data_IF_612048518588
#
_entry.id   IF_612048518588
#
_cell.length_a   1.000
_cell.length_b   1.000
_cell.length_c   1.000
_cell.angle_alpha   90.00
_cell.angle_beta   90.00
_cell.angle_gamma   90.00
#
_symmetry.space_group_name_H-M   'P 1'
#
loop_
_entity.id
_entity.type
_entity.pdbx_description
1 polymer ?
#
# COMPACT_ATOMS: atom_id res chain seq x y z
N UNK A 1 -3.81 -17.76 28.53
CA UNK A 1 -2.74 -16.36 27.48
C UNK A 1 -3.54 -15.76 26.75
N UNK A 2 -3.33 -14.54 26.44
CA UNK A 2 -4.03 -13.57 25.94
C UNK A 2 -3.68 -13.71 23.83
N UNK A 3 -4.18 -13.95 22.93
CA UNK A 3 -3.70 -14.42 21.99
C UNK A 3 -2.44 -13.26 21.91
N UNK A 4 -1.18 -13.27 20.34
CA UNK A 4 -0.79 -12.35 20.45
C UNK A 4 -1.51 -11.56 19.05
N UNK A 5 -1.08 -10.07 19.58
CA UNK A 5 -1.63 -8.91 18.76
C UNK A 5 -0.65 -9.06 17.56
N UNK A 6 -1.59 -8.91 16.62
CA UNK A 6 -0.43 -8.47 15.20
C UNK A 6 -0.33 -7.21 14.50
N UNK A 7 0.51 -7.39 15.93
CA UNK A 7 1.77 -6.11 15.44
C UNK A 7 3.03 -6.34 15.44
N UNK A 8 3.29 -7.33 14.07
CA UNK A 8 4.18 -7.55 13.68
C UNK A 8 4.80 -6.44 13.11
N UNK A 9 5.64 -5.58 13.62
CA UNK A 9 6.25 -4.53 12.87
C UNK A 9 7.80 -5.52 11.84
N UNK A 10 7.04 -5.59 10.49
CA UNK A 10 8.46 -6.38 10.03
C UNK A 10 9.63 -5.77 9.79
N UNK A 11 10.47 -5.59 11.00
CA UNK A 11 11.76 -4.89 10.28
C UNK A 11 12.47 -5.74 9.15
N UNK A 12 12.20 -5.48 8.18
CA UNK A 12 13.06 -5.64 6.24
C UNK A 12 14.22 -4.98 6.45
N UNK A 13 15.34 -5.77 5.76
CA UNK A 13 16.34 -4.77 5.39
C UNK A 13 16.39 -3.84 4.63
N UNK A 14 17.64 -3.14 4.53
CA UNK A 14 17.92 -1.78 3.75
C UNK A 14 18.07 -1.15 2.38
N UNK A 15 16.84 -2.42 1.26
CA UNK A 15 16.63 -2.47 -0.06
C UNK A 15 15.75 -1.05 -0.21
N UNK A 16 15.90 0.03 -1.52
CA UNK A 16 14.99 0.90 -1.18
C UNK A 16 13.46 0.88 -1.09
N UNK A 17 13.23 1.29 0.21
CA UNK A 17 12.11 1.20 1.31
C UNK A 17 10.27 1.28 0.50
N UNK A 18 10.61 1.95 -0.71
CA UNK A 18 9.58 2.24 -1.63
C UNK A 18 9.01 1.01 -2.34
N UNK A 19 9.93 0.29 -2.85
CA UNK A 19 9.40 -1.36 -3.37
C UNK A 19 9.42 -2.16 -2.62
N UNK A 20 10.31 -2.37 -1.37
CA UNK A 20 9.80 -3.52 -0.36
C UNK A 20 8.29 -3.08 0.18
N UNK A 21 7.74 -1.88 0.31
CA UNK A 21 7.30 -1.41 0.83
C UNK A 21 5.46 -2.14 0.12
N UNK A 22 5.49 -1.69 -1.61
CA UNK A 22 4.72 -1.88 -2.08
C UNK A 22 4.70 -3.68 -2.52
N UNK A 23 6.09 -4.04 -2.18
CA UNK A 23 5.59 -5.36 -2.26
C UNK A 23 5.52 -6.34 -1.36
N UNK A 24 5.56 -5.48 0.02
CA UNK A 24 5.24 -6.13 1.35
C UNK A 24 3.38 -5.87 1.38
N UNK A 25 2.84 -4.71 0.71
CA UNK A 25 1.51 -4.57 0.88
C UNK A 25 0.89 -5.51 -0.03
N UNK A 26 1.47 -5.97 -1.35
CA UNK A 26 1.07 -6.95 -2.02
C UNK A 26 1.16 -8.27 -1.20
N UNK A 27 1.90 -8.72 -0.35
CA UNK A 27 2.22 -9.78 0.23
C UNK A 27 1.24 -10.44 1.54
N UNK A 28 0.66 -8.84 1.94
CA UNK A 28 -0.36 -9.27 2.79
C UNK A 28 -1.83 -9.41 2.09
N UNK A 29 -2.12 -8.53 0.74
CA UNK A 29 -3.21 -9.20 0.44
C UNK A 29 -3.19 -10.18 -0.39
N UNK A 30 -2.19 -11.07 -0.78
CA UNK A 30 -2.43 -12.17 -1.18
C UNK A 30 -2.42 -13.16 -0.04
N UNK A 31 -2.03 -12.90 1.33
CA UNK A 31 -2.31 -13.28 2.09
C UNK A 31 -3.61 -13.80 2.56
N UNK A 32 -4.08 -12.40 2.65
CA UNK A 32 -5.99 -12.39 3.10
C UNK A 32 -6.64 -12.99 1.82
N UNK A 33 -5.95 -13.75 0.23
CA UNK A 33 -6.66 -13.94 -0.48
C UNK A 33 -7.32 -13.33 -1.37
N UNK A 34 -6.98 -12.26 -1.39
CA UNK A 34 -7.47 -11.09 -2.48
C UNK A 34 -6.43 -10.87 -3.33
N UNK A 35 -7.03 -10.51 -4.47
CA UNK A 35 -6.46 -9.66 -5.64
C UNK A 35 -5.84 -8.60 -4.96
N UNK A 36 -4.85 -8.14 -5.63
CA UNK A 36 -4.06 -6.50 -5.63
C UNK A 36 -5.31 -5.33 -5.72
N UNK A 37 -5.00 -6.00 -7.65
CA UNK A 37 -6.32 -5.36 -8.25
C UNK A 37 -7.62 -4.55 -7.67
N UNK A 38 -8.23 -6.01 -7.30
CA UNK A 38 -9.35 -5.76 -6.20
C UNK A 38 -9.18 -5.21 -5.02
N UNK A 39 -8.24 -5.24 -4.44
CA UNK A 39 -7.89 -4.13 -3.41
C UNK A 39 -7.82 -2.62 -3.55
N UNK A 40 -6.75 -2.70 -4.29
CA UNK A 40 -6.56 -0.98 -4.87
C UNK A 40 -7.72 -0.63 -5.57
N UNK A 41 -8.54 -0.96 -6.20
CA UNK A 41 -9.92 -0.90 -6.75
C UNK A 41 -10.93 -0.46 -5.55
N UNK A 42 -10.53 -1.57 -4.19
CA UNK A 42 -11.75 -1.08 -2.76
C UNK A 42 -11.31 -0.07 -2.73
N UNK A 43 -10.19 0.96 -2.36
CA UNK A 43 -9.42 1.96 -1.81
C UNK A 43 -9.52 3.08 -3.29
N UNK A 44 -10.11 3.27 -4.14
CA UNK A 44 -10.56 4.39 -5.40
C UNK A 44 -11.46 4.43 -4.60
N UNK A 45 -11.95 5.85 -3.87
CA UNK A 45 -13.09 5.77 -3.67
C UNK A 45 -14.14 6.62 -4.62
N UNK A 46 -13.43 7.40 -5.39
CA UNK A 46 -13.24 8.13 -6.22
C UNK A 46 -13.89 7.15 -7.89
N UNK A 47 -13.23 6.32 -7.89
CA UNK A 47 -13.30 5.43 -9.32
C UNK A 47 -13.15 5.55 -10.31
N UNK A 48 -11.65 6.49 -10.08
CA UNK A 48 -11.63 7.27 -11.90
C UNK A 48 -10.41 5.91 -12.39
N UNK A 49 -9.94 5.42 -11.19
CA UNK A 49 -9.14 3.71 -11.53
C UNK A 49 -7.47 4.01 -11.55
N UNK A 50 -7.31 5.09 -10.50
CA UNK A 50 -5.92 5.92 -10.00
C UNK A 50 -6.30 5.69 -8.62
N UNK A 51 -5.25 5.61 -7.94
CA UNK A 51 -5.43 6.09 -6.30
C UNK A 51 -4.54 7.38 -6.13
N UNK A 52 -4.98 8.34 -5.32
CA UNK A 52 -3.92 9.37 -4.56
C UNK A 52 -2.98 9.30 -3.67
N UNK A 53 -2.49 9.74 -3.40
CA UNK A 53 -1.57 9.69 -2.45
C UNK A 53 -2.28 9.25 -1.13
N UNK A 54 -3.45 9.84 -0.89
CA UNK A 54 -4.60 10.06 0.31
C UNK A 54 -4.79 8.62 0.50
N UNK A 55 -5.40 7.91 -0.84
CA UNK A 55 -6.33 6.83 -0.67
C UNK A 55 -5.89 5.86 -0.21
N UNK A 56 -4.55 6.03 -0.95
CA UNK A 56 -3.25 4.72 -1.07
C UNK A 56 -3.06 5.13 1.13
N UNK A 57 -2.37 5.78 1.48
CA UNK A 57 -2.39 6.03 2.65
C UNK A 57 -3.34 5.69 3.54
N UNK A 58 -4.40 6.11 3.70
CA UNK A 58 -5.66 5.57 4.62
C UNK A 58 -6.12 4.13 4.39
N UNK A 59 -5.91 3.81 3.12
CA UNK A 59 -5.89 1.90 2.83
C UNK A 59 -5.13 1.29 3.38
N UNK A 60 -3.88 1.63 3.20
CA UNK A 60 -2.59 1.14 4.32
C UNK A 60 -2.61 0.98 5.77
N UNK A 61 -3.13 1.80 6.12
CA UNK A 61 -3.30 2.40 7.26
C UNK A 61 -4.49 1.25 7.84
N UNK A 62 -5.50 1.18 6.74
CA UNK A 62 -7.03 0.13 6.94
C UNK A 62 -6.00 -1.38 7.25
N UNK A 63 -5.23 -1.41 6.76
CA UNK A 63 -4.28 -3.29 6.06
C UNK A 63 -3.45 -3.08 7.70
N UNK A 64 -3.48 -2.33 8.36
CA UNK A 64 -1.91 -2.15 9.92
C UNK A 64 -0.76 -1.71 9.38
N UNK A 65 -0.58 -1.25 8.14
CA UNK A 65 0.73 -0.51 8.16
C UNK A 65 1.27 0.43 8.98
N UNK A 66 1.91 0.21 10.01
CA UNK A 66 2.25 1.12 10.91
C UNK A 66 3.37 2.25 10.06
N UNK A 67 2.82 2.82 8.89
CA UNK A 67 3.80 3.73 8.21
C UNK A 67 2.83 5.10 8.75
N UNK A 68 3.56 6.00 8.99
CA UNK A 68 3.07 7.42 8.82
C UNK A 68 2.37 7.97 7.57
N UNK A 69 1.32 8.83 7.48
CA UNK A 69 0.73 8.91 5.72
C UNK A 69 1.67 10.16 5.18
N UNK A 70 2.56 10.87 6.00
CA UNK A 70 3.26 11.71 5.36
C UNK A 70 4.74 11.13 4.30
N UNK A 71 4.94 9.80 5.44
CA UNK A 71 5.86 9.11 4.30
C UNK A 71 5.34 8.40 3.53
N UNK A 72 4.22 7.27 3.73
CA UNK A 72 3.32 6.82 2.55
C UNK A 72 3.20 7.73 1.48
N UNK A 73 2.76 9.08 1.47
CA UNK A 73 2.60 10.02 0.16
C UNK A 73 4.15 10.56 -0.20
N UNK A 74 5.25 10.10 0.92
CA UNK A 74 6.61 10.41 -0.44
C UNK A 74 6.98 9.29 -1.11
N UNK A 75 6.91 8.03 -0.42
CA UNK A 75 6.95 7.21 -1.31
C UNK A 75 5.96 7.02 -2.13
N UNK A 76 4.69 6.90 -2.49
CA UNK A 76 4.18 6.75 -3.16
C UNK A 76 4.07 7.86 -4.87
N UNK A 77 4.84 9.33 -4.25
CA UNK A 77 5.55 10.23 -5.51
C UNK A 77 6.66 9.82 -6.12
N UNK A 78 7.34 8.62 -4.87
CA UNK A 78 8.23 8.11 -5.66
C UNK A 78 8.40 6.68 -6.50
N UNK A 79 7.10 6.03 -6.49
CA UNK A 79 6.71 5.15 -7.29
C UNK A 79 6.83 5.45 -9.32
N UNK A 80 7.72 4.39 -9.40
CA UNK A 80 7.35 5.22 -11.19
C UNK A 80 6.26 4.81 -11.97
N UNK A 81 5.80 5.86 -12.77
CA UNK A 81 4.10 6.06 -13.05
C UNK A 81 3.34 6.46 -12.59
N UNK A 82 3.79 7.29 -10.82
CA UNK A 82 3.29 8.21 -10.21
C UNK A 82 3.54 9.40 -10.66
N UNK A 83 2.11 10.19 -12.03
CA UNK A 83 2.16 11.16 -12.55
C UNK A 83 1.17 11.98 -11.97
N UNK A 84 2.03 13.30 -11.16
CA UNK A 84 0.67 14.28 -10.39
C UNK A 84 0.92 13.86 -8.98
N UNK A 85 1.21 13.01 -8.71
CA UNK A 85 0.65 12.46 -7.56
C UNK A 85 -0.84 11.58 -7.54
N UNK A 86 -0.72 11.00 -8.47
CA UNK A 86 -1.48 9.71 -9.38
C UNK A 86 -0.95 8.55 -9.68
N UNK A 87 -1.25 7.08 -8.89
CA UNK A 87 -0.78 6.32 -10.04
C UNK A 87 -2.00 5.60 -9.96
N UNK A 88 -2.25 4.76 -11.21
CA UNK A 88 -3.18 4.07 -11.85
C UNK A 88 -3.19 2.63 -10.88
N UNK A 89 -4.16 1.94 -10.99
CA UNK A 89 -4.33 0.81 -10.27
C UNK A 89 -4.03 -0.36 -10.97
N UNK A 90 -4.14 0.01 -11.89
CA UNK A 90 -3.06 -1.23 -12.72
C UNK A 90 -1.84 -1.20 -13.02
N UNK A 91 -0.90 -0.35 -12.98
CA UNK A 91 0.27 -0.81 -12.06
C UNK A 91 0.72 -0.92 -10.97
N UNK A 92 -0.13 -0.57 -9.95
CA UNK A 92 -0.01 -1.20 -8.53
C UNK A 92 -1.11 -2.63 -8.29
N UNK A 93 -1.20 -3.55 -9.57
CA UNK A 93 -1.57 -4.90 -9.47
C UNK A 93 -0.75 -5.42 -10.44
N UNK A 94 0.12 -5.15 -11.32
CA UNK A 94 1.52 -5.45 -11.86
C UNK A 94 2.33 -5.95 -11.97
#
# INVERSE_FOLDING_TARGET
>A
PPPPAPGAAVAMPQAPRDKLLLESIRRLIAKHGKQPAQFFQGMDVNRDGKLSAEEFAAGLIGLGVGEERSELRKFFLQIPGAVMGRLPIDRLSQ
#
